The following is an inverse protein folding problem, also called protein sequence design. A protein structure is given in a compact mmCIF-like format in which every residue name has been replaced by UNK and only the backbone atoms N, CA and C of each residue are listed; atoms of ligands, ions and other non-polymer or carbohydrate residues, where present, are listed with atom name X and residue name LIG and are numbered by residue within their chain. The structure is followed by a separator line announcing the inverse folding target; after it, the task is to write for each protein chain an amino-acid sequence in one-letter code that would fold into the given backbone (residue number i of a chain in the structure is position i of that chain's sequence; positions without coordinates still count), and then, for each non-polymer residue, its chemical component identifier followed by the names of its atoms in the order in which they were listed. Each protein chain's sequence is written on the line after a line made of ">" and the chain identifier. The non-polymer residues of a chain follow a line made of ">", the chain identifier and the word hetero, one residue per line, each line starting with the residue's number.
data_IF_282849723117
#
_entry.id   IF_282849723117
#
_cell.length_a   1.000
_cell.length_b   1.000
_cell.length_c   1.000
_cell.angle_alpha   90.00
_cell.angle_beta   90.00
_cell.angle_gamma   90.00
#
_symmetry.space_group_name_H-M   'P 1'
#
loop_
_entity.id
_entity.type
_entity.pdbx_description
1 polymer ?
#
# COMPACT_ATOMS: atom_id res chain seq x y z
N UNK A 1 -6.33 26.94 16.38
CA UNK A 1 -6.31 25.66 16.69
C UNK A 1 -7.63 25.24 15.54
N UNK A 2 -7.00 25.01 14.49
CA UNK A 2 -8.12 24.26 13.35
C UNK A 2 -9.51 23.35 14.24
N UNK A 3 -10.80 23.83 13.89
CA UNK A 3 -11.56 22.78 14.52
C UNK A 3 -12.13 21.51 14.22
N UNK A 4 -12.17 20.63 14.64
CA UNK A 4 -12.66 19.19 14.27
C UNK A 4 -13.93 19.52 13.50
N UNK A 5 -13.55 19.13 12.21
CA UNK A 5 -14.43 19.07 11.25
C UNK A 5 -14.97 17.36 10.62
N UNK A 6 -15.74 17.38 10.71
CA UNK A 6 -16.73 15.69 10.72
C UNK A 6 -17.79 15.80 9.59
N UNK A 7 -17.92 14.38 8.54
CA UNK A 7 -18.87 14.25 7.54
C UNK A 7 -19.64 13.58 8.58
N UNK A 8 -20.59 14.38 8.82
CA UNK A 8 -22.21 14.30 8.89
C UNK A 8 -23.76 14.17 8.47
N UNK A 9 -24.60 13.17 8.58
CA UNK A 9 -24.86 12.66 7.34
C UNK A 9 -26.26 11.42 8.11
N UNK A 10 -27.09 11.17 7.51
CA UNK A 10 -27.78 9.60 7.37
C UNK A 10 -27.18 8.63 8.09
N UNK A 11 -26.32 8.19 7.94
CA UNK A 11 -25.53 7.60 8.34
C UNK A 11 -24.80 7.33 9.93
N UNK A 12 -25.00 8.76 10.56
CA UNK A 12 -24.59 8.65 11.79
C UNK A 12 -25.12 9.89 12.36
N UNK A 13 -26.70 9.81 11.82
CA UNK A 13 -27.79 10.73 12.68
C UNK A 13 -27.17 11.82 13.10
N UNK A 14 -26.24 12.56 11.72
CA UNK A 14 -26.23 13.51 11.67
C UNK A 14 -25.11 14.15 13.01
N UNK A 15 -24.00 13.31 13.91
CA UNK A 15 -23.63 13.49 15.25
C UNK A 15 -22.40 13.71 14.48
N UNK A 16 -21.44 14.19 15.65
CA UNK A 16 -20.07 14.49 15.07
C UNK A 16 -19.61 13.18 15.79
N UNK A 17 -19.30 12.26 15.19
CA UNK A 17 -18.75 11.27 15.25
C UNK A 17 -17.25 10.97 15.20
N UNK A 18 -16.56 10.25 15.63
CA UNK A 18 -15.06 10.44 15.59
C UNK A 18 -14.52 9.55 14.41
N UNK A 19 -15.66 8.31 14.14
CA UNK A 19 -14.97 7.60 12.56
C UNK A 19 -15.47 8.26 11.59
N UNK A 20 -15.87 9.41 11.50
CA UNK A 20 -16.63 10.22 10.40
C UNK A 20 -15.44 11.86 10.52
N UNK A 21 -14.22 11.66 11.28
CA UNK A 21 -13.79 12.69 11.65
C UNK A 21 -12.61 12.75 10.50
N UNK A 22 -12.77 14.39 9.87
CA UNK A 22 -11.34 14.52 8.79
C UNK A 22 -10.29 14.47 10.16
N UNK A 23 -9.39 14.59 8.86
CA UNK A 23 -7.92 14.22 9.75
C UNK A 23 -7.18 15.34 8.59
N UNK A 24 -6.00 16.30 8.98
CA UNK A 24 -5.07 16.98 8.46
C UNK A 24 -4.44 16.23 7.86
N UNK A 25 -4.05 16.79 6.50
CA UNK A 25 -3.20 16.08 5.24
C UNK A 25 -1.66 17.03 5.68
N UNK A 26 -0.80 16.88 5.38
CA UNK A 26 0.25 17.30 4.80
C UNK A 26 0.44 18.57 4.13
N UNK A 27 -0.73 18.26 3.04
CA UNK A 27 -0.39 19.20 1.58
C UNK A 27 -1.60 20.30 1.66
N UNK A 28 -1.29 21.61 1.59
CA UNK A 28 -2.90 22.33 0.88
C UNK A 28 -3.57 22.34 1.90
N UNK A 29 -3.61 22.53 3.04
CA UNK A 29 -4.92 22.52 4.31
C UNK A 29 -5.88 21.46 3.75
N UNK A 30 -5.66 20.44 3.04
CA UNK A 30 -6.91 19.48 2.59
C UNK A 30 -6.85 18.17 3.83
N UNK A 31 -8.56 18.42 4.10
CA UNK A 31 -8.93 17.47 4.92
C UNK A 31 -9.33 16.26 4.31
N UNK A 32 -8.86 14.85 4.51
CA UNK A 32 -9.23 13.44 4.38
C UNK A 32 -9.98 13.15 5.27
N UNK A 33 -10.90 12.08 4.94
CA UNK A 33 -11.73 10.70 5.67
C UNK A 33 -11.56 9.73 5.19
N UNK A 34 -11.90 8.33 5.63
CA UNK A 34 -11.39 7.44 5.12
C UNK A 34 -12.35 6.44 6.12
N UNK A 35 -13.62 6.04 5.17
CA UNK A 35 -14.86 5.58 5.56
C UNK A 35 -15.52 4.35 4.77
N UNK A 36 -15.95 3.19 5.55
CA UNK A 36 -16.66 2.67 4.96
C UNK A 36 -18.28 2.37 5.29
N UNK A 37 -19.25 2.59 3.66
CA UNK A 37 -20.40 2.95 3.60
C UNK A 37 -21.16 1.52 2.80
N UNK A 38 -22.08 1.11 3.69
CA UNK A 38 -23.05 0.25 2.56
C UNK A 38 -23.17 0.99 1.54
N UNK A 39 -24.38 -0.22 0.54
CA UNK A 39 -25.15 0.38 -0.20
C UNK A 39 -26.20 1.58 -0.04
N UNK A 40 -26.07 2.80 -0.73
CA UNK A 40 -27.02 3.20 -0.44
C UNK A 40 -27.51 4.53 -1.29
N UNK A 41 -28.69 5.31 -0.60
CA UNK A 41 -28.43 6.79 -0.63
C UNK A 41 -28.19 7.61 0.30
N UNK A 42 -27.33 8.95 0.57
CA UNK A 42 -26.99 9.28 1.65
C UNK A 42 -27.50 10.65 1.93
N UNK A 43 -27.71 11.66 2.76
CA UNK A 43 -27.85 12.91 2.82
C UNK A 43 -26.71 13.13 3.65
N UNK A 44 -25.98 14.24 3.69
CA UNK A 44 -24.56 14.35 5.00
C UNK A 44 -24.29 15.93 4.19
N UNK A 45 -23.50 16.76 5.11
CA UNK A 45 -22.59 18.18 5.57
C UNK A 45 -21.45 17.79 6.03
N UNK A 46 -20.44 18.78 5.74
CA UNK A 46 -19.19 19.10 6.70
C UNK A 46 -19.34 20.26 7.59
N UNK A 47 -19.29 19.67 8.90
CA UNK A 47 -19.25 20.68 10.00
C UNK A 47 -18.06 20.33 11.27
N UNK A 48 -18.43 20.80 12.05
CA UNK A 48 -17.87 20.94 13.18
C UNK A 48 -19.03 20.37 14.33
N UNK A 49 -18.36 20.29 15.95
CA UNK A 49 -19.19 19.33 16.34
C UNK A 49 -20.63 20.57 17.19
N UNK A 50 -20.67 21.66 16.66
CA UNK A 50 -21.91 22.93 17.33
C UNK A 50 -22.29 23.15 16.22
N UNK A 51 -21.87 22.91 14.96
CA UNK A 51 -22.69 23.29 13.77
C UNK A 51 -21.96 25.06 13.79
N UNK A 52 -21.23 25.40 14.12
CA UNK A 52 -20.22 26.68 14.01
C UNK A 52 -19.75 26.98 12.31
N UNK A 53 -19.25 25.42 11.85
CA UNK A 53 -18.62 25.26 10.49
C UNK A 53 -19.57 24.35 10.09
N UNK A 54 -20.88 24.87 9.15
CA UNK A 54 -21.96 23.92 8.15
C UNK A 54 -21.45 24.54 7.11
N UNK A 55 -20.98 23.30 6.13
CA UNK A 55 -20.76 23.32 4.71
C UNK A 55 -21.52 22.12 4.16
N UNK A 56 -22.07 22.96 3.32
CA UNK A 56 -23.17 22.05 2.65
C UNK A 56 -23.10 22.93 0.81
N UNK A 57 -24.02 22.16 0.08
CA UNK A 57 -23.79 22.54 -1.76
C UNK A 57 -24.69 24.42 -1.58
N UNK A 58 -24.21 25.00 -2.73
CA UNK A 58 -25.04 26.10 -3.35
C UNK A 58 -26.62 25.95 -3.39
N UNK A 59 -26.80 25.48 -3.57
CA UNK A 59 -28.26 24.58 -4.13
C UNK A 59 -28.33 23.08 -4.03
N UNK A 60 -29.50 23.03 -4.40
CA UNK A 60 -30.45 21.67 -4.32
C UNK A 60 -30.21 20.73 -5.49
N UNK A 61 -28.76 20.02 -5.61
CA UNK A 61 -28.32 19.56 -6.77
C UNK A 61 -28.13 17.87 -7.00
N UNK A 62 -28.27 16.89 -7.77
CA UNK A 62 -28.99 15.74 -7.97
C UNK A 62 -27.02 14.90 -7.22
N UNK A 63 -26.73 13.45 -7.09
CA UNK A 63 -26.60 12.69 -5.94
C UNK A 63 -25.18 12.96 -6.97
N UNK A 64 -23.86 13.19 -6.21
CA UNK A 64 -22.52 13.62 -6.38
C UNK A 64 -22.01 11.96 -6.76
N UNK A 65 -21.29 12.15 -8.30
CA UNK A 65 -20.42 10.96 -8.31
C UNK A 65 -19.11 11.00 -8.10
N UNK A 66 -18.74 9.78 -8.64
CA UNK A 66 -17.32 9.71 -7.75
C UNK A 66 -16.17 10.32 -8.65
N UNK A 67 -15.60 11.52 -8.15
CA UNK A 67 -14.35 12.20 -8.96
C UNK A 67 -14.92 13.77 -9.20
N UNK A 68 -16.20 13.94 -8.80
CA UNK A 68 -16.48 15.17 -8.88
C UNK A 68 -16.40 15.67 -7.98
N UNK A 69 -15.52 17.37 -8.36
CA UNK A 69 -15.46 18.34 -7.16
C UNK A 69 -16.38 19.82 -7.49
N UNK A 70 -17.28 19.43 -5.97
CA UNK A 70 -18.32 20.02 -5.73
C UNK A 70 -17.89 21.33 -4.54
N UNK A 71 -18.00 22.38 -4.88
CA UNK A 71 -18.04 23.99 -4.04
C UNK A 71 -18.91 24.14 -3.23
N UNK A 72 -18.72 24.44 -2.01
CA UNK A 72 -19.26 24.25 -1.11
C UNK A 72 -19.95 25.50 -0.36
N UNK A 73 -20.90 26.14 0.23
CA UNK A 73 -21.30 27.09 0.93
C UNK A 73 -21.53 26.86 2.37
N UNK A 74 -21.11 28.03 3.29
CA UNK A 74 -21.46 28.15 4.64
C UNK A 74 -22.87 28.11 4.50
N UNK A 75 -24.00 26.88 5.31
CA UNK A 75 -24.84 26.55 5.75
C UNK A 75 -26.25 26.30 4.14
N UNK A 76 -25.38 25.93 3.62
CA UNK A 76 -25.56 25.31 2.32
C UNK A 76 -26.73 24.15 2.31
N UNK A 77 -27.21 23.42 1.45
CA UNK A 77 -28.13 22.30 1.03
C UNK A 77 -27.57 21.33 1.52
N UNK A 78 -28.11 20.07 1.52
CA UNK A 78 -27.45 18.87 2.12
C UNK A 78 -26.43 18.06 0.68
N UNK A 79 -25.28 17.74 0.63
CA UNK A 79 -24.95 16.70 -0.40
C UNK A 79 -25.26 15.19 -0.69
N UNK A 80 -26.04 14.75 -1.38
CA UNK A 80 -26.43 13.55 -2.06
C UNK A 80 -25.45 12.83 -2.36
N UNK A 81 -25.66 11.81 -2.01
CA UNK A 81 -24.51 10.78 -2.39
C UNK A 81 -25.49 9.29 -2.56
N UNK A 82 -24.63 8.61 -3.58
CA UNK A 82 -25.85 7.19 -4.30
C UNK A 82 -24.29 6.62 -4.24
N UNK A 83 -24.22 5.13 -3.34
CA UNK A 83 -22.86 4.43 -3.25
C UNK A 83 -23.59 2.97 -3.01
N UNK A 84 -23.02 2.49 -3.88
CA UNK A 84 -21.98 0.96 -4.06
C UNK A 84 -21.59 1.13 -2.05
N UNK A 85 -21.77 -0.36 -1.77
CA UNK A 85 -20.98 -1.00 -0.76
C UNK A 85 -19.55 -0.71 -1.41
N UNK A 86 -18.67 -0.10 -0.12
CA UNK A 86 -17.47 -0.35 0.00
C UNK A 86 -16.55 0.98 0.63
N UNK A 87 -15.17 1.16 0.59
CA UNK A 87 -14.56 1.88 1.13
C UNK A 87 -14.61 2.95 0.42
N UNK A 88 -14.87 4.55 1.11
CA UNK A 88 -14.74 5.65 0.27
C UNK A 88 -13.98 6.75 1.14
N UNK A 89 -13.05 7.51 0.36
CA UNK A 89 -11.89 8.53 0.85
C UNK A 89 -12.57 9.57 0.67
N UNK A 90 -13.04 10.73 1.59
CA UNK A 90 -13.63 11.85 1.27
C UNK A 90 -12.68 12.78 1.57
N UNK A 91 -12.35 13.77 0.12
CA UNK A 91 -11.58 14.96 0.35
C UNK A 91 -11.95 16.20 0.61
N UNK A 92 -11.61 16.97 1.68
CA UNK A 92 -12.52 18.34 1.65
C UNK A 92 -10.75 19.40 1.86
N UNK A 93 -10.79 20.12 0.77
CA UNK A 93 -10.28 21.43 0.66
C UNK A 93 -11.04 22.61 0.78
N UNK A 94 -9.91 22.86 2.71
CA UNK A 94 -10.74 24.24 3.26
C UNK A 94 -10.45 25.92 2.48
N UNK A 95 -9.13 25.47 1.96
CA UNK A 95 -9.50 26.96 1.08
C UNK A 95 -10.29 27.12 -0.24
N UNK A 96 -10.40 26.40 -0.84
CA UNK A 96 -11.24 26.19 -2.21
C UNK A 96 -12.92 25.88 -1.91
N UNK A 97 -13.01 25.58 -0.36
CA UNK A 97 -14.63 25.07 0.26
C UNK A 97 -15.08 23.95 -1.27
N UNK A 98 -13.98 23.01 -1.16
CA UNK A 98 -14.86 22.23 -1.62
C UNK A 98 -14.29 20.36 -1.48
N UNK A 99 -15.19 19.54 -1.93
CA UNK A 99 -15.42 18.61 -1.87
C UNK A 99 -15.34 17.54 -2.81
N UNK A 100 -14.48 16.14 -2.99
CA UNK A 100 -14.29 15.04 -3.99
C UNK A 100 -14.71 13.97 -2.58
N UNK A 101 -14.86 13.13 -3.43
CA UNK A 101 -14.57 11.47 -3.05
C UNK A 101 -14.18 10.53 -4.07
N UNK A 102 -13.75 9.49 -3.43
CA UNK A 102 -12.99 8.31 -4.45
C UNK A 102 -13.76 6.89 -3.94
N UNK A 103 -14.14 6.30 -4.42
CA UNK A 103 -13.99 4.77 -3.81
C UNK A 103 -12.51 4.22 -3.80
N UNK A 104 -11.78 3.86 -2.85
CA UNK A 104 -11.09 3.25 -2.12
C UNK A 104 -11.06 1.62 -1.81
N UNK A 105 -9.56 1.60 -1.61
CA UNK A 105 -9.49 0.48 -1.13
C UNK A 105 -9.90 0.74 0.58
N UNK A 106 -10.00 -0.17 1.28
CA UNK A 106 -9.39 -0.21 2.77
C UNK A 106 -8.52 0.55 3.49
N UNK A 107 -8.30 1.41 4.29
CA UNK A 107 -6.56 1.28 4.74
C UNK A 107 -6.42 0.22 5.19
N UNK A 108 -6.93 -0.99 5.65
CA UNK A 108 -6.77 -2.17 6.21
C UNK A 108 -5.80 -2.87 4.87
N UNK A 109 -6.92 -3.09 3.31
CA UNK A 109 -6.10 -3.17 2.05
C UNK A 109 -4.92 -2.44 1.46
N UNK A 110 -4.85 -1.52 1.61
CA UNK A 110 -3.59 -0.63 1.70
C UNK A 110 -2.69 -0.78 2.28
N UNK A 111 -2.68 -1.02 3.50
CA UNK A 111 -1.66 -1.71 4.78
C UNK A 111 -1.38 -2.64 4.06
N UNK A 112 -2.07 -3.75 3.46
CA UNK A 112 -1.76 -5.13 3.00
C UNK A 112 -1.09 -5.18 1.77
N UNK A 113 -1.41 -4.41 0.82
CA UNK A 113 -0.65 -4.19 -0.73
C UNK A 113 0.82 -3.51 0.14
N UNK A 114 0.77 -2.70 0.62
CA UNK A 114 1.98 -2.28 0.87
C UNK A 114 3.35 -3.24 1.68
N UNK A 115 2.25 -3.90 2.61
CA UNK A 115 2.84 -5.02 2.93
C UNK A 115 3.85 -6.49 2.33
N UNK A 116 2.98 -6.28 0.92
CA UNK A 116 3.15 -7.21 0.28
C UNK A 116 4.56 -6.80 -0.96
N UNK A 117 4.14 -5.35 -0.99
CA UNK A 117 5.26 -4.66 -1.85
C UNK A 117 6.65 -4.77 -0.77
N UNK A 118 6.98 -4.40 0.11
CA UNK A 118 7.96 -4.68 0.71
C UNK A 118 8.54 -5.91 0.83
N UNK A 119 7.55 -7.19 1.16
CA UNK A 119 7.69 -8.69 0.70
C UNK A 119 8.89 -8.98 -0.53
N UNK A 120 7.99 -8.45 -1.49
CA UNK A 120 8.56 -8.73 -2.66
C UNK A 120 9.93 -8.30 -3.10
N UNK A 121 10.19 -6.94 -2.20
CA UNK A 121 11.38 -5.85 -2.40
C UNK A 121 12.52 -6.85 -1.50
N UNK A 122 11.97 -7.11 -0.16
CA UNK A 122 12.90 -8.09 0.30
C UNK A 122 13.48 -9.05 -0.18
N UNK A 123 12.41 -10.04 -1.18
CA UNK A 123 12.93 -11.06 -1.73
C UNK A 123 13.76 -11.35 -2.74
N UNK A 124 13.34 -10.09 -3.74
CA UNK A 124 14.42 -9.49 -4.90
C UNK A 124 15.46 -9.40 -4.37
N UNK A 125 15.76 -8.46 -3.64
CA UNK A 125 17.29 -8.48 -2.89
C UNK A 125 18.03 -9.29 -2.63
N UNK A 126 17.67 -9.87 -1.77
CA UNK A 126 18.01 -11.50 -0.52
C UNK A 126 18.27 -12.04 -2.40
N UNK A 127 17.21 -12.16 -3.32
CA UNK A 127 17.96 -13.08 -4.62
C UNK A 127 19.31 -12.51 -4.89
N UNK A 128 19.11 -11.78 -5.54
CA UNK A 128 20.24 -10.77 -6.06
C UNK A 128 21.22 -10.71 -5.17
N UNK A 129 21.42 -10.59 -3.89
CA UNK A 129 22.08 -10.68 -3.09
C UNK A 129 23.11 -12.29 -3.30
N UNK A 130 22.19 -13.11 -3.16
CA UNK A 130 22.88 -14.80 -2.99
C UNK A 130 23.45 -14.52 -4.49
N UNK A 131 22.48 -14.27 -5.71
CA UNK A 131 23.54 -14.68 -6.92
C UNK A 131 24.57 -13.56 -6.92
N UNK A 132 24.84 -12.41 -6.49
CA UNK A 132 26.14 -11.58 -6.27
C UNK A 132 27.03 -12.87 -5.27
N UNK A 133 26.58 -12.91 -4.81
CA UNK A 133 27.99 -13.84 -3.98
C UNK A 133 28.29 -14.71 -4.41
N UNK A 134 27.29 -15.91 -5.45
CA UNK A 134 27.60 -16.87 -5.97
C UNK A 134 28.54 -17.12 -7.06
N UNK A 135 28.23 -15.59 -7.93
CA UNK A 135 29.35 -15.29 -8.67
C UNK A 135 30.88 -14.91 -8.28
N UNK A 136 31.05 -13.76 -7.90
CA UNK A 136 32.37 -13.71 -6.71
C UNK A 136 32.74 -14.62 -5.94
N UNK A 137 32.12 -15.61 -5.18
CA UNK A 137 32.97 -17.22 -5.01
C UNK A 137 33.40 -17.63 -6.09
N UNK A 138 32.68 -18.26 -7.47
CA UNK A 138 33.20 -18.68 -8.50
C UNK A 138 34.34 -17.72 -9.19
N UNK A 139 34.32 -16.17 -9.41
CA UNK A 139 35.38 -15.26 -9.43
C UNK A 139 36.64 -15.97 -8.78
N UNK A 140 36.51 -15.95 -7.47
CA UNK A 140 37.92 -16.07 -6.65
C UNK A 140 38.11 -18.01 -6.77
N UNK A 141 37.55 -18.53 -6.76
CA UNK A 141 37.64 -20.17 -6.90
C UNK A 141 38.49 -20.71 -8.16
N UNK A 142 38.22 -19.74 -9.07
CA UNK A 142 38.58 -20.04 -10.28
C UNK A 142 40.18 -19.71 -10.78
N UNK A 143 40.41 -18.63 -10.04
CA UNK A 143 42.16 -18.47 -9.99
C UNK A 143 43.07 -19.18 -9.62
N UNK A 144 42.86 -20.24 -8.76
CA UNK A 144 43.74 -21.32 -8.45
C UNK A 144 43.74 -22.57 -9.75
N UNK A 145 42.47 -22.97 -9.89
CA UNK A 145 41.89 -23.85 -11.29
C UNK A 145 42.66 -23.56 -12.50
N UNK A 146 42.66 -22.32 -12.96
CA UNK A 146 43.40 -21.80 -14.06
C UNK A 146 44.87 -21.45 -14.47
N UNK A 147 45.63 -21.58 -12.44
CA UNK A 147 46.73 -22.02 -12.34
C UNK A 147 47.15 -23.29 -13.03
N UNK A 148 46.27 -24.39 -12.57
CA UNK A 148 46.59 -25.77 -12.59
C UNK A 148 46.50 -26.16 -13.57
N UNK A 149 45.70 -25.82 -13.89
CA UNK A 149 44.81 -26.41 -15.97
C UNK A 149 46.29 -25.96 -16.53
N UNK A 150 47.44 -25.02 -16.43
CA UNK A 150 48.26 -25.06 -17.57
C UNK A 150 49.71 -25.72 -17.02
N UNK A 151 49.40 -26.55 -15.94
CA UNK A 151 50.44 -27.76 -16.01
C UNK A 151 49.32 -29.29 -16.40
N UNK A 152 49.98 -29.57 -17.66
CA UNK A 152 50.06 -30.41 -18.72
C UNK A 152 49.40 -31.98 -18.06
N UNK A 153 49.87 -32.33 -17.24
CA UNK A 153 50.17 -33.85 -16.81
C UNK A 153 48.58 -33.52 -15.41
N UNK A 154 48.17 -32.37 -15.03
CA UNK A 154 47.18 -32.50 -14.61
C UNK A 154 45.95 -31.93 -15.10
N UNK A 155 46.09 -31.26 -16.21
CA UNK A 155 44.74 -30.80 -16.79
C UNK A 155 43.12 -31.05 -16.62
N UNK A 156 43.41 -32.24 -17.17
CA UNK A 156 42.11 -33.09 -17.01
C UNK A 156 41.26 -33.09 -15.78
N UNK A 157 42.15 -33.63 -14.95
CA UNK A 157 41.57 -34.34 -13.28
C UNK A 157 41.59 -32.19 -12.41
N UNK A 158 42.28 -31.49 -13.16
CA UNK A 158 42.07 -30.04 -12.53
C UNK A 158 40.58 -29.76 -13.04
N UNK A 159 39.93 -29.52 -14.38
CA UNK A 159 38.77 -29.54 -14.51
C UNK A 159 37.68 -30.42 -14.40
N UNK A 160 37.84 -31.52 -14.08
CA UNK A 160 37.19 -32.31 -13.23
C UNK A 160 36.83 -31.83 -12.21
N UNK A 161 37.56 -31.37 -10.78
CA UNK A 161 37.80 -30.87 -9.70
C UNK A 161 37.08 -29.70 -10.07
N UNK A 162 37.08 -28.11 -11.13
CA UNK A 162 36.46 -27.50 -10.75
C UNK A 162 34.85 -27.56 -11.54
N UNK A 163 34.40 -28.26 -11.98
CA UNK A 163 33.07 -28.81 -12.45
C UNK A 163 32.71 -29.44 -11.53
N UNK A 164 33.31 -30.53 -10.30
CA UNK A 164 32.58 -30.30 -9.11
C UNK A 164 32.44 -29.41 -8.31
N UNK A 165 33.63 -28.17 -8.00
CA UNK A 165 33.25 -27.65 -6.82
C UNK A 165 32.11 -26.25 -7.12
N UNK A 166 32.12 -25.90 -9.36
CA UNK A 166 30.89 -25.44 -9.45
C UNK A 166 29.53 -25.71 -9.12
N UNK A 167 29.59 -27.24 -9.23
CA UNK A 167 28.30 -27.59 -9.34
C UNK A 167 27.60 -27.94 -7.90
N UNK A 168 28.73 -27.89 -6.43
CA UNK A 168 28.63 -27.81 -5.16
C UNK A 168 28.38 -26.72 -4.69
N UNK A 169 29.28 -25.39 -5.06
CA UNK A 169 28.76 -24.45 -5.19
C UNK A 169 27.54 -23.75 -5.32
N UNK A 170 26.89 -23.99 -6.73
CA UNK A 170 25.65 -23.73 -6.85
C UNK A 170 24.59 -24.21 -6.32
N UNK A 171 24.88 -25.81 -6.02
CA UNK A 171 23.84 -26.32 -5.27
C UNK A 171 23.73 -25.49 -3.65
N UNK A 172 24.82 -25.24 -3.25
CA UNK A 172 24.68 -24.52 -1.82
C UNK A 172 24.13 -23.09 -2.17
N UNK A 173 24.07 -22.68 -3.08
CA UNK A 173 23.46 -21.19 -3.14
C UNK A 173 21.74 -21.53 -3.63
N UNK A 174 21.71 -22.30 -4.53
CA UNK A 174 20.32 -22.73 -4.56
C UNK A 174 19.21 -23.06 -3.25
N UNK A 175 20.35 -23.80 -2.74
CA UNK A 175 19.88 -24.18 -1.20
C UNK A 175 19.29 -23.00 -0.54
N UNK A 176 20.44 -21.98 -0.73
CA UNK A 176 19.86 -20.18 0.15
C UNK A 176 18.92 -19.73 -0.19
N UNK A 177 18.43 -19.81 -2.10
CA UNK A 177 17.51 -19.33 -2.41
C UNK A 177 16.21 -19.63 -1.90
N UNK A 178 16.19 -20.99 -1.79
CA UNK A 178 14.98 -22.01 -1.17
C UNK A 178 14.60 -21.64 -0.10
N UNK A 179 15.18 -21.41 0.45
CA UNK A 179 14.90 -20.75 2.03
C UNK A 179 14.00 -19.68 2.10
N UNK A 180 15.24 -18.54 1.05
CA UNK A 180 14.17 -17.31 1.00
C UNK A 180 12.73 -17.42 0.40
N UNK A 181 12.65 -18.27 -0.28
CA UNK A 181 11.21 -18.83 -1.08
C UNK A 181 10.45 -19.22 -0.01
N UNK A 182 10.89 -20.21 0.93
CA UNK A 182 10.06 -20.72 1.59
C UNK A 182 9.76 -19.61 2.82
N UNK A 183 10.50 -18.84 3.36
CA UNK A 183 10.27 -17.38 3.98
C UNK A 183 9.32 -16.33 3.20
N UNK A 184 9.49 -16.49 2.03
CA UNK A 184 8.27 -15.44 1.41
C UNK A 184 6.94 -16.01 1.32
N UNK A 185 6.23 -17.72 0.99
CA UNK A 185 5.34 -18.04 1.58
C UNK A 185 4.98 -18.29 2.49
N UNK A 186 5.30 -18.41 3.78
CA UNK A 186 5.17 -17.92 5.22
C UNK A 186 4.64 -16.53 5.30
N UNK A 187 5.52 -15.47 4.89
CA UNK A 187 4.85 -14.47 4.83
C UNK A 187 4.19 -13.95 3.99
N UNK A 188 3.41 -14.54 2.75
CA UNK A 188 2.51 -14.50 2.45
C UNK A 188 1.05 -14.88 2.75
N UNK A 189 0.99 -16.11 3.49
CA UNK A 189 -0.30 -16.48 4.61
C UNK A 189 0.05 -15.76 5.40
N UNK A 190 0.99 -15.50 6.17
CA UNK A 190 0.79 -14.64 7.24
C UNK A 190 -0.13 -13.56 7.12
N UNK A 191 0.17 -13.16 6.18
CA UNK A 191 -0.44 -11.54 5.72
C UNK A 191 -1.81 -12.26 5.14
N UNK A 192 -2.09 -13.13 4.55
CA UNK A 192 -3.72 -13.64 4.58
C UNK A 192 -4.66 -13.80 5.24
N UNK A 193 -3.70 -14.19 6.41
CA UNK A 193 -4.47 -14.47 8.12
C UNK A 193 -4.88 -13.40 8.69
N UNK A 194 -3.76 -12.47 8.71
CA UNK A 194 -4.32 -10.90 9.41
C UNK A 194 -5.35 -10.01 8.24
N UNK A 195 -5.44 -10.47 7.04
CA UNK A 195 -6.34 -9.66 6.30
C UNK A 195 -7.69 -9.78 6.56
N UNK A 196 -7.97 -11.26 7.01
CA UNK A 196 -9.25 -11.71 7.55
C UNK A 196 -9.83 -11.76 8.57
N UNK A 197 -8.94 -11.52 9.57
CA UNK A 197 -8.87 -11.31 10.84
C UNK A 197 -9.84 -9.61 11.16
#
# INVERSE_FOLDING_TARGET
>A
MSKDLFLRGCFNNWQADSDYKFIETEIDNKLSLIVELPEGQYECKIGDADWTEDYGLFSDEPFLQEKDVKFLTEKGENIKLDLAEGVYKFIFDVNNKSIEFHKGTSHKQETFNKLRGIKSLLHEAIDAGVTAVEHIHKSIANIPFEAMEKVEPLESSVKGIKNVHNTTTHNVYNMIRSVNKIISEVGENLIKIIEKE
#
